data_IF_274873464296
#
_entry.id   IF_274873464296
#
_cell.length_a   1.000
_cell.length_b   1.000
_cell.length_c   1.000
_cell.angle_alpha   90.00
_cell.angle_beta   90.00
_cell.angle_gamma   90.00
#
_symmetry.space_group_name_H-M   'P 1'
#
loop_
_entity.id
_entity.type
_entity.pdbx_description
1 polymer ?
#
# COMPACT_ATOMS: atom_id res chain seq x y z
N UNK A 1 16.16 -58.71 -6.77
CA UNK A 1 16.41 -57.80 -5.37
C UNK A 1 16.11 -56.30 -5.61
N UNK A 2 15.59 -55.83 -4.79
CA UNK A 2 14.81 -54.29 -4.74
C UNK A 2 15.44 -53.75 -3.82
N UNK A 3 16.29 -52.51 -4.04
CA UNK A 3 16.99 -51.38 -3.39
C UNK A 3 15.81 -50.14 -2.68
N UNK A 4 15.95 -49.98 -1.74
CA UNK A 4 15.31 -48.99 -1.35
C UNK A 4 15.48 -47.42 -1.15
N UNK A 5 14.99 -46.49 -1.51
CA UNK A 5 14.88 -45.35 -1.37
C UNK A 5 15.82 -44.22 -0.92
N UNK A 6 16.07 -43.26 -2.14
CA UNK A 6 17.22 -42.16 -1.76
C UNK A 6 15.64 -41.19 -0.77
N UNK A 7 16.14 -40.98 0.75
CA UNK A 7 15.56 -39.32 1.04
C UNK A 7 17.32 -38.72 1.72
N UNK A 8 17.48 -38.02 1.36
CA UNK A 8 18.25 -36.67 1.29
C UNK A 8 17.81 -36.23 2.44
N UNK A 9 18.29 -35.61 3.78
CA UNK A 9 17.59 -34.53 4.44
C UNK A 9 17.73 -33.33 3.73
N UNK A 10 16.34 -32.22 3.91
CA UNK A 10 17.02 -31.07 3.39
C UNK A 10 17.93 -30.26 3.89
N UNK A 11 19.09 -30.17 2.60
CA UNK A 11 20.06 -28.91 2.83
C UNK A 11 19.81 -27.94 3.31
N UNK A 12 20.13 -27.33 4.71
CA UNK A 12 19.70 -25.95 5.75
C UNK A 12 20.19 -24.87 4.82
N UNK A 13 20.86 -24.97 3.54
CA UNK A 13 21.20 -23.64 2.83
C UNK A 13 20.23 -23.11 1.85
N UNK A 14 19.12 -24.63 1.40
CA UNK A 14 18.38 -24.09 0.52
C UNK A 14 17.36 -23.52 2.22
N UNK A 15 16.77 -23.95 2.72
CA UNK A 15 16.12 -22.99 3.74
C UNK A 15 15.93 -21.85 3.87
N UNK A 16 17.74 -21.38 4.48
CA UNK A 16 17.84 -20.10 4.58
C UNK A 16 17.67 -19.17 3.39
N UNK A 17 17.75 -19.65 1.80
CA UNK A 17 17.67 -18.92 0.67
C UNK A 17 16.47 -18.43 0.25
N UNK A 18 15.36 -19.96 0.70
CA UNK A 18 14.11 -19.45 0.65
C UNK A 18 13.54 -18.76 2.20
N UNK A 19 13.98 -18.35 3.23
CA UNK A 19 13.27 -17.33 3.77
C UNK A 19 13.72 -16.29 3.39
N UNK A 20 15.18 -16.17 2.99
CA UNK A 20 15.68 -14.28 2.72
C UNK A 20 14.72 -14.17 1.34
N UNK A 21 14.33 -15.39 0.39
CA UNK A 21 12.98 -14.68 -0.56
C UNK A 21 12.10 -14.55 -0.26
N UNK A 22 11.70 -15.00 0.79
CA UNK A 22 10.02 -14.78 1.45
C UNK A 22 10.33 -13.78 2.36
N UNK A 23 11.07 -13.19 2.52
CA UNK A 23 11.50 -12.13 3.46
C UNK A 23 11.03 -10.79 2.57
N UNK A 24 11.78 -10.75 1.08
CA UNK A 24 11.75 -9.98 0.27
C UNK A 24 10.03 -9.96 -0.38
N UNK A 25 9.88 -11.21 -0.49
CA UNK A 25 7.94 -11.28 -1.40
C UNK A 25 7.03 -11.81 -0.10
N UNK A 26 7.27 -10.92 1.14
CA UNK A 26 5.90 -11.74 2.00
C UNK A 26 4.95 -11.05 1.57
N UNK A 27 4.24 -12.49 1.16
CA UNK A 27 2.78 -12.08 0.37
C UNK A 27 2.12 -10.83 1.31
N UNK A 28 2.50 -10.87 3.09
CA UNK A 28 1.46 -9.64 3.65
C UNK A 28 1.76 -8.73 2.96
N UNK A 29 3.19 -7.94 2.89
CA UNK A 29 3.78 -7.09 2.07
C UNK A 29 3.04 -6.18 1.30
N UNK A 30 2.49 -7.69 0.03
CA UNK A 30 2.15 -7.26 -0.67
C UNK A 30 0.39 -6.92 -0.79
N UNK A 31 -0.31 -7.28 -0.04
CA UNK A 31 -1.40 -7.43 0.79
C UNK A 31 -1.68 -6.20 1.69
N UNK A 32 -0.52 -5.32 2.00
CA UNK A 32 -0.58 -4.33 2.75
C UNK A 32 -0.47 -3.26 1.79
N UNK A 33 0.34 -3.21 0.73
CA UNK A 33 0.59 -2.27 -0.46
C UNK A 33 -0.86 -2.33 -0.91
N UNK A 34 -1.43 -3.56 -1.69
CA UNK A 34 -2.79 -3.54 -2.08
C UNK A 34 -3.68 -2.96 -1.18
N UNK A 35 -4.04 -2.61 0.09
CA UNK A 35 -4.36 -2.11 0.67
C UNK A 35 -4.18 -0.57 1.21
N UNK A 36 -3.26 -0.37 1.36
CA UNK A 36 -2.80 0.85 1.46
C UNK A 36 -3.23 1.79 -0.47
N UNK A 37 -3.25 1.21 -1.08
CA UNK A 37 -3.71 1.72 -2.27
C UNK A 37 -5.29 2.27 -2.52
N UNK A 38 -6.19 1.18 -2.09
CA UNK A 38 -7.63 1.42 -1.74
C UNK A 38 -7.48 2.65 -0.78
N UNK A 39 -7.16 2.04 0.78
CA UNK A 39 -6.76 2.90 1.63
C UNK A 39 -6.57 5.03 1.28
N UNK A 40 -5.99 4.80 0.20
CA UNK A 40 -5.37 6.01 -0.73
C UNK A 40 -6.71 6.46 -1.46
N UNK A 41 -6.96 5.74 -2.40
CA UNK A 41 -8.43 6.00 -3.33
C UNK A 41 -9.62 6.82 -2.14
N UNK A 42 -9.80 5.94 -1.34
CA UNK A 42 -10.37 6.65 -0.17
C UNK A 42 -10.52 7.58 -0.06
N UNK A 43 -9.35 8.26 0.40
CA UNK A 43 -8.57 9.35 0.61
C UNK A 43 -8.88 10.44 -0.34
N UNK A 44 -8.75 10.01 -1.37
CA UNK A 44 -9.09 11.14 -2.87
C UNK A 44 -10.00 11.41 -2.81
N UNK A 45 -11.45 10.56 -2.74
CA UNK A 45 -12.70 10.68 -2.86
C UNK A 45 -13.14 11.71 -2.02
N UNK A 46 -12.82 11.73 -0.50
CA UNK A 46 -12.71 12.45 0.62
C UNK A 46 -12.51 14.03 0.01
N UNK A 47 -11.37 14.07 -0.40
CA UNK A 47 -10.56 15.13 -0.74
C UNK A 47 -11.20 15.65 -1.84
N UNK A 48 -12.01 15.20 -2.77
CA UNK A 48 -12.11 15.32 -4.40
C UNK A 48 -12.59 17.00 -4.33
N UNK A 49 -13.39 17.65 -3.69
CA UNK A 49 -13.67 19.18 -3.50
C UNK A 49 -12.40 20.02 -3.29
N UNK A 50 -11.25 19.74 -2.96
CA UNK A 50 -10.07 20.74 -2.62
C UNK A 50 -9.00 20.27 -3.91
N UNK A 51 -9.08 18.85 -4.60
CA UNK A 51 -8.70 18.64 -5.61
C UNK A 51 -8.95 19.47 -7.03
N UNK A 52 -10.46 19.36 -6.70
CA UNK A 52 -11.68 19.98 -8.06
C UNK A 52 -10.74 21.47 -7.97
N UNK A 53 -10.97 22.03 -6.70
CA UNK A 53 -10.86 23.70 -7.15
C UNK A 53 -9.55 24.18 -7.53
N UNK A 54 -8.45 23.21 -6.80
CA UNK A 54 -6.84 23.76 -7.25
C UNK A 54 -7.15 23.10 -8.66
N UNK A 55 -7.21 21.56 -9.59
CA UNK A 55 -7.72 21.75 -10.89
C UNK A 55 -8.44 22.48 -11.75
N UNK A 56 -9.29 23.29 -11.19
CA UNK A 56 -10.13 24.62 -12.37
C UNK A 56 -9.27 25.76 -11.76
N UNK A 57 -8.24 26.15 -10.56
CA UNK A 57 -7.19 26.94 -10.80
C UNK A 57 -6.07 26.92 -11.60
N UNK A 58 -5.21 25.54 -11.10
CA UNK A 58 -4.85 25.23 -11.94
C UNK A 58 -4.50 25.58 -13.69
N UNK A 59 -6.22 24.94 -14.29
CA UNK A 59 -6.05 25.56 -15.47
C UNK A 59 -6.56 26.60 -15.91
N UNK A 60 -7.01 27.88 -15.23
CA UNK A 60 -6.79 28.97 -15.20
C UNK A 60 -5.57 29.66 -14.92
N UNK A 61 -4.75 29.26 -14.23
CA UNK A 61 -3.65 30.01 -13.90
C UNK A 61 -2.31 29.48 -14.87
N UNK A 62 -2.51 28.65 -15.28
CA UNK A 62 -1.79 27.95 -16.37
C UNK A 62 0.37 28.08 -15.83
N UNK A 63 1.02 28.76 -15.79
CA UNK A 63 2.03 28.53 -15.10
C UNK A 63 2.31 29.75 -13.93
N UNK A 64 1.54 30.26 -13.59
CA UNK A 64 1.32 30.71 -12.77
C UNK A 64 0.78 29.98 -11.30
N UNK A 65 0.33 28.78 -11.77
CA UNK A 65 -0.27 27.73 -10.35
C UNK A 65 0.36 28.27 -9.42
N UNK A 66 1.41 27.60 -9.39
CA UNK A 66 2.45 27.79 -7.84
C UNK A 66 2.48 28.80 -6.97
N UNK A 67 1.94 30.08 -7.48
CA UNK A 67 2.06 31.41 -7.34
C UNK A 67 0.20 31.53 -6.50
N UNK A 68 -1.08 31.40 -7.63
CA UNK A 68 -1.87 31.82 -7.70
C UNK A 68 -2.69 30.47 -7.02
N UNK A 69 -2.54 29.04 -6.93
CA UNK A 69 -3.34 27.76 -6.12
C UNK A 69 -2.37 27.85 -4.96
N UNK A 70 -1.78 28.24 -4.76
CA UNK A 70 -1.12 27.92 -3.54
C UNK A 70 -1.68 27.21 -2.06
N UNK A 71 -2.90 28.26 -2.02
CA UNK A 71 -3.90 28.22 -0.85
C UNK A 71 -4.83 26.59 -1.14
N UNK A 72 -5.10 26.60 -2.34
CA UNK A 72 -5.76 25.40 -2.97
C UNK A 72 -5.22 24.02 -2.82
N UNK A 73 -3.97 24.22 -2.75
CA UNK A 73 -2.94 23.22 -2.59
C UNK A 73 -2.59 22.84 -1.26
N UNK A 74 -2.67 24.10 -0.78
CA UNK A 74 -2.49 23.71 1.08
C UNK A 74 -3.86 22.89 1.45
N UNK A 75 -4.75 23.10 1.28
CA UNK A 75 -6.42 22.67 1.37
C UNK A 75 -5.76 20.75 0.98
N UNK A 76 -5.35 20.42 -0.01
CA UNK A 76 -5.56 19.40 -0.71
C UNK A 76 -4.63 18.77 0.57
N UNK A 77 -3.37 19.23 0.70
CA UNK A 77 -2.32 18.81 1.93
C UNK A 77 -2.43 18.52 3.33
N UNK A 78 -3.95 19.20 3.35
CA UNK A 78 -4.67 19.14 5.21
C UNK A 78 -5.11 18.11 4.98
N UNK A 79 -5.95 17.85 3.58
CA UNK A 79 -7.13 16.62 3.83
C UNK A 79 -6.73 15.66 3.68
N UNK A 80 -5.64 15.55 3.17
CA UNK A 80 -4.69 13.90 2.74
C UNK A 80 -3.98 13.83 4.14
N UNK A 81 -3.45 14.81 4.78
CA UNK A 81 -3.09 14.51 6.03
C UNK A 81 -4.01 13.93 6.84
N UNK A 82 -5.59 14.62 7.15
CA UNK A 82 -6.32 14.03 8.12
C UNK A 82 -6.37 12.14 7.72
N UNK A 83 -6.70 12.38 6.29
CA UNK A 83 -7.11 11.01 5.93
C UNK A 83 -6.27 10.22 5.42
N UNK A 84 -5.42 10.18 5.40
CA UNK A 84 -4.34 9.28 4.34
C UNK A 84 -2.63 9.47 5.34
N UNK A 85 -2.96 9.77 6.44
CA UNK A 85 -1.71 9.81 7.33
C UNK A 85 -1.09 8.60 7.38
N UNK A 86 -0.09 8.13 7.97
CA UNK A 86 0.63 6.67 8.18
C UNK A 86 0.07 5.94 9.21
N UNK A 87 -0.58 7.14 10.43
CA UNK A 87 -1.23 6.62 11.82
C UNK A 87 -2.58 6.42 11.24
N UNK A 88 -3.26 6.59 10.14
CA UNK A 88 -4.42 6.55 9.65
C UNK A 88 -4.30 5.31 8.97
N UNK A 89 -3.45 4.92 8.27
CA UNK A 89 -3.31 3.58 7.70
C UNK A 89 -2.97 2.52 8.51
N UNK A 90 -1.85 2.73 9.66
CA UNK A 90 -2.26 1.68 10.71
C UNK A 90 -3.45 1.28 11.45
N UNK A 91 -4.25 2.32 11.48
CA UNK A 91 -5.60 1.94 12.70
C UNK A 91 -5.90 1.44 11.84
N UNK A 92 -6.40 1.76 10.41
CA UNK A 92 -6.98 1.07 9.50
C UNK A 92 -6.62 -0.34 9.09
N UNK A 93 -5.24 -0.51 9.18
CA UNK A 93 -4.70 -2.26 9.40
C UNK A 93 -5.30 -3.28 10.47
N UNK A 94 -5.02 -2.00 11.18
CA UNK A 94 -5.63 -2.86 12.75
C UNK A 94 -7.14 -3.37 12.61
N UNK A 95 -7.73 -2.21 12.40
CA UNK A 95 -9.47 -2.35 12.28
C UNK A 95 -10.04 -3.04 10.69
N UNK A 96 -8.95 -3.82 10.22
CA UNK A 96 -9.08 -4.65 9.18
C UNK A 96 -8.47 -5.86 9.58
N UNK A 97 -7.81 -6.19 10.14
CA UNK A 97 -6.70 -7.56 10.34
C UNK A 97 -7.08 -8.66 9.70
N UNK A 98 -8.47 -9.18 9.63
CA UNK A 98 -8.72 -10.01 9.30
C UNK A 98 -9.01 -10.21 7.79
N UNK A 99 -9.22 -9.16 7.30
CA UNK A 99 -9.55 -9.04 5.72
C UNK A 99 -7.57 -8.78 5.21
N UNK A 100 -6.43 -8.50 5.84
CA UNK A 100 -5.03 -8.41 5.55
C UNK A 100 -5.06 -9.85 5.75
N UNK A 101 -5.07 -10.89 6.57
CA UNK A 101 -4.81 -12.61 7.03
C UNK A 101 -5.47 -12.89 5.77
N UNK A 102 -7.00 -12.71 5.01
CA UNK A 102 -7.27 -13.04 4.19
C UNK A 102 -6.81 -13.06 2.71
N UNK A 103 -6.52 -11.90 2.94
CA UNK A 103 -5.41 -11.22 1.12
C UNK A 103 -3.86 -12.17 1.09
N UNK A 104 -3.48 -11.48 2.84
CA UNK A 104 -2.60 -12.75 2.57
C UNK A 104 -2.17 -13.96 2.49
N UNK A 105 -3.45 -14.59 2.48
CA UNK A 105 -3.02 -16.07 2.25
C UNK A 105 -3.67 -15.79 0.74
N UNK A 106 -4.25 -15.18 0.10
CA UNK A 106 -5.31 -15.23 -1.13
C UNK A 106 -3.71 -14.95 -1.81
N UNK A 107 -2.69 -14.10 -1.54
CA UNK A 107 -1.35 -13.73 -2.46
C UNK A 107 -0.46 -15.29 -2.17
N UNK A 108 -0.60 -16.09 -1.36
CA UNK A 108 0.26 -17.21 -1.58
C UNK A 108 -0.39 -18.05 -2.64
N UNK A 109 -1.00 -18.52 -3.22
CA UNK A 109 -1.95 -19.40 -4.06
C UNK A 109 -1.72 -19.07 -5.73
#
# INVERSE_FOLDING_TARGET
>A
MSTPNGTNPPDARSQIKDDGRDARLSFRRFAEHKMKREFKEEAIQKCAIHMKNFGQCAQDSGLLVVFNCRDLNRKINECMMEHNSPERFEAYLKDHEDELEKRTLKSKV
#
